data_IF_802145682746
#
_entry.id   IF_802145682746
#
_cell.length_a   1.000
_cell.length_b   1.000
_cell.length_c   1.000
_cell.angle_alpha   90.00
_cell.angle_beta   90.00
_cell.angle_gamma   90.00
#
_symmetry.space_group_name_H-M   'P 1'
#
loop_
_entity.id
_entity.type
_entity.pdbx_description
1 polymer ?
#
# COMPACT_ATOMS: atom_id res chain seq x y z
N UNK A 1 -6.47 9.47 -18.13
CA UNK A 1 -7.03 9.42 -16.73
C UNK A 1 -8.54 9.02 -16.76
N UNK A 2 -9.00 8.05 -16.39
CA UNK A 2 -9.56 7.16 -16.66
C UNK A 2 -10.84 7.61 -15.42
N UNK A 3 -12.19 7.65 -15.30
CA UNK A 3 -13.23 7.79 -14.37
C UNK A 3 -13.04 7.28 -13.46
N UNK A 4 -12.20 5.84 -13.77
CA UNK A 4 -12.18 4.56 -12.19
C UNK A 4 -11.81 5.11 -11.26
N UNK A 5 -10.08 5.73 -12.03
CA UNK A 5 -9.62 6.38 -10.69
C UNK A 5 -10.33 7.56 -9.89
N UNK A 6 -11.11 8.49 -10.86
CA UNK A 6 -11.93 9.60 -9.72
C UNK A 6 -12.59 8.61 -8.62
N UNK A 7 -13.89 7.68 -9.00
CA UNK A 7 -14.85 7.43 -8.04
C UNK A 7 -14.22 6.55 -7.20
N UNK A 8 -12.99 5.35 -7.09
CA UNK A 8 -12.13 5.26 -6.50
C UNK A 8 -11.61 6.29 -5.11
N UNK A 9 -10.93 6.86 -5.74
CA UNK A 9 -10.66 8.16 -4.01
C UNK A 9 -11.62 8.53 -3.43
N UNK A 10 -12.85 9.15 -4.86
CA UNK A 10 -14.48 9.86 -3.52
C UNK A 10 -14.82 8.33 -2.94
N UNK A 11 -14.76 7.23 -3.43
CA UNK A 11 -15.20 6.24 -2.12
C UNK A 11 -14.05 6.18 -1.04
N UNK A 12 -13.08 6.18 -1.35
CA UNK A 12 -11.42 6.09 -0.36
C UNK A 12 -11.77 7.62 1.39
N UNK A 13 -12.44 8.65 0.46
CA UNK A 13 -12.87 9.56 1.09
C UNK A 13 -14.14 9.65 2.24
N UNK A 14 -14.84 8.96 1.26
CA UNK A 14 -16.53 9.00 1.94
C UNK A 14 -16.40 8.02 2.94
N UNK A 15 -15.12 6.63 2.87
CA UNK A 15 -15.23 5.93 4.15
C UNK A 15 -14.41 6.50 5.10
N UNK A 16 -13.90 7.71 5.54
CA UNK A 16 -13.41 8.71 6.00
C UNK A 16 -11.29 7.64 6.41
N UNK A 17 -11.35 6.68 5.50
CA UNK A 17 -9.82 5.82 5.92
C UNK A 17 -8.85 6.79 5.57
N UNK A 18 -8.95 8.16 5.01
CA UNK A 18 -7.58 9.11 4.67
C UNK A 18 -7.54 9.74 5.74
N UNK A 19 -8.42 10.21 6.82
CA UNK A 19 -8.80 10.83 7.84
C UNK A 19 -7.79 10.15 9.38
N UNK A 20 -6.96 11.12 9.64
CA UNK A 20 -6.56 11.09 11.02
C UNK A 20 -6.14 10.04 12.25
N UNK A 21 -7.01 9.15 12.23
CA UNK A 21 -7.20 7.89 12.67
C UNK A 21 -6.34 6.43 12.26
N UNK A 22 -6.41 5.51 12.19
CA UNK A 22 -5.53 4.00 11.93
C UNK A 22 -6.60 3.48 12.68
N UNK A 23 -8.01 2.84 12.50
CA UNK A 23 -8.66 1.97 13.32
C UNK A 23 -7.63 0.54 14.27
N UNK A 24 -7.28 0.63 15.22
CA UNK A 24 -6.47 0.07 16.01
C UNK A 24 -6.62 -1.52 15.77
N UNK A 25 -7.57 -2.13 15.00
CA UNK A 25 -7.48 -3.59 14.49
C UNK A 25 -6.60 -3.33 13.22
N UNK A 26 -6.60 -2.47 12.36
CA UNK A 26 -5.24 -2.74 11.32
C UNK A 26 -4.43 -3.10 12.07
N UNK A 27 -3.32 -2.14 12.81
CA UNK A 27 -2.17 -2.84 13.72
C UNK A 27 -1.87 -3.99 13.74
N UNK A 28 -3.02 -4.81 14.44
CA UNK A 28 -3.29 -6.22 14.94
C UNK A 28 -3.45 -6.81 13.59
N UNK A 29 -3.96 -6.76 12.78
CA UNK A 29 -3.89 -7.26 11.10
C UNK A 29 -2.31 -7.24 10.65
N UNK A 30 -1.81 -5.95 10.45
CA UNK A 30 -0.33 -5.75 10.15
C UNK A 30 0.88 -6.88 11.05
N UNK A 31 0.38 -6.76 11.80
CA UNK A 31 1.36 -7.67 13.29
C UNK A 31 1.29 -9.34 12.95
N UNK A 32 -0.11 -9.18 12.58
CA UNK A 32 -0.27 -10.74 12.44
C UNK A 32 0.06 -11.28 11.09
N UNK A 33 0.18 -10.76 10.10
CA UNK A 33 0.54 -10.75 9.03
C UNK A 33 2.18 -11.11 8.49
N UNK A 34 2.83 -9.71 9.05
CA UNK A 34 4.26 -10.45 9.38
C UNK A 34 4.75 -11.82 10.09
N UNK A 35 4.14 -11.97 11.05
CA UNK A 35 4.04 -12.79 11.73
C UNK A 35 3.69 -14.29 11.32
N UNK A 36 2.28 -14.28 10.42
CA UNK A 36 2.41 -15.66 9.70
C UNK A 36 3.32 -16.07 8.48
N UNK A 37 3.64 -14.45 7.51
CA UNK A 37 4.12 -14.78 6.79
C UNK A 37 5.82 -15.20 7.16
N UNK A 38 6.17 -14.68 8.04
CA UNK A 38 7.61 -15.00 8.72
C UNK A 38 8.89 -13.83 7.60
N UNK A 39 8.14 -12.82 8.19
CA UNK A 39 8.58 -11.31 7.25
C UNK A 39 8.62 -10.34 7.99
N UNK A 40 9.95 -9.47 7.66
CA UNK A 40 10.34 -8.67 9.00
C UNK A 40 9.62 -7.36 8.88
N UNK A 41 8.28 -7.57 8.08
CA UNK A 41 7.98 -6.28 7.53
C UNK A 41 6.47 -6.43 7.17
N UNK A 42 5.25 -5.79 7.63
CA UNK A 42 4.04 -5.74 6.80
C UNK A 42 3.54 -4.14 6.88
N UNK A 43 2.33 -3.60 6.06
CA UNK A 43 1.70 -2.70 5.50
C UNK A 43 0.17 -2.90 5.31
N UNK A 44 -0.16 -1.75 5.81
CA UNK A 44 -1.77 -1.56 5.33
C UNK A 44 -1.66 0.15 4.55
N UNK A 45 -1.87 -0.09 3.72
CA UNK A 45 -2.05 1.41 2.56
C UNK A 45 -3.07 1.56 1.78
N UNK A 46 -3.52 3.10 1.54
CA UNK A 46 -4.68 3.35 0.61
C UNK A 46 -3.60 4.33 -0.72
N UNK A 47 -4.19 3.87 -1.49
CA UNK A 47 -3.85 4.54 -2.90
C UNK A 47 -4.73 4.86 -2.97
N UNK A 48 -4.44 6.72 -3.29
CA UNK A 48 -5.00 7.82 -3.77
C UNK A 48 -4.44 8.08 -5.54
N UNK A 49 -5.32 8.84 -5.61
CA UNK A 49 -4.88 9.02 -7.60
C UNK A 49 -3.18 10.01 -7.59
N UNK A 50 -3.16 10.51 -6.82
CA UNK A 50 -1.53 11.33 -6.77
C UNK A 50 -0.85 10.62 -5.22
N UNK A 51 -1.05 9.80 -3.97
CA UNK A 51 -0.14 9.45 -3.18
C UNK A 51 -0.52 8.16 -2.83
N UNK A 52 0.49 7.26 -2.06
CA UNK A 52 -0.34 6.29 -1.21
C UNK A 52 0.19 6.88 0.43
N UNK A 53 -1.11 6.85 1.30
CA UNK A 53 -1.06 6.44 2.34
C UNK A 53 -1.03 5.67 3.25
N UNK A 54 0.08 5.30 3.76
CA UNK A 54 0.23 3.93 4.60
C UNK A 54 -0.04 4.50 5.89
N UNK A 55 -1.09 3.25 6.23
CA UNK A 55 -2.15 3.82 7.21
C UNK A 55 -1.57 2.80 8.51
N UNK A 56 -1.04 1.44 7.97
CA UNK A 56 -0.72 1.06 9.38
C UNK A 56 0.98 0.25 9.11
N UNK A 57 1.99 0.12 9.53
CA UNK A 57 2.93 -0.57 9.66
C UNK A 57 3.63 -1.13 10.66
N UNK A 58 4.38 -2.37 10.44
CA UNK A 58 5.04 -3.35 11.40
C UNK A 58 6.35 -3.19 10.77
N UNK A 59 7.45 -3.35 11.41
CA UNK A 59 8.63 -3.57 10.94
C UNK A 59 9.42 -2.45 10.34
N UNK A 60 8.62 -1.23 10.11
CA UNK A 60 9.83 -0.27 9.70
C UNK A 60 8.75 1.27 9.74
N UNK A 61 9.96 2.53 10.02
CA UNK A 61 9.49 3.66 9.98
C UNK A 61 8.87 4.29 8.76
N UNK A 62 7.57 4.79 8.59
CA UNK A 62 7.24 5.10 7.24
C UNK A 62 7.94 6.35 6.92
N UNK A 63 8.46 5.75 5.87
CA UNK A 63 9.60 6.76 4.94
C UNK A 63 8.52 6.84 3.61
N UNK A 64 9.08 9.13 3.29
CA UNK A 64 8.22 9.18 2.06
C UNK A 64 8.34 8.45 1.10
N UNK A 65 7.49 7.93 0.63
CA UNK A 65 7.82 7.06 -1.08
C UNK A 65 7.38 7.89 -2.27
N UNK A 66 8.43 8.10 -3.43
CA UNK A 66 7.81 8.72 -4.70
C UNK A 66 6.76 7.60 -5.16
N UNK A 67 5.68 8.61 -5.38
CA UNK A 67 4.68 7.45 -6.24
C UNK A 67 4.89 6.69 -7.29
N UNK A 68 6.00 6.56 -8.00
CA UNK A 68 6.34 6.47 -8.98
C UNK A 68 6.96 4.63 -8.82
N UNK A 69 7.06 4.44 -7.37
CA UNK A 69 7.94 3.39 -6.85
C UNK A 69 7.09 2.45 -5.95
N UNK A 70 5.86 2.93 -5.93
CA UNK A 70 4.67 1.99 -5.00
C UNK A 70 4.31 0.81 -6.03
N UNK A 71 4.98 -0.46 -5.03
CA UNK A 71 4.40 -1.93 -5.69
C UNK A 71 2.89 -2.02 -5.02
N UNK A 72 2.14 -1.14 -4.78
CA UNK A 72 0.64 -1.16 -4.51
C UNK A 72 -0.23 -0.84 -5.51
N UNK A 73 0.65 0.16 -6.85
CA UNK A 73 0.26 0.67 -7.44
C UNK A 73 -0.04 -0.02 -8.90
N UNK A 74 1.18 -1.24 -8.56
CA UNK A 74 0.72 -2.57 -9.61
C UNK A 74 -0.02 -3.13 -9.38
N UNK A 75 -0.70 -3.35 -8.03
CA UNK A 75 -1.62 -4.45 -7.37
C UNK A 75 -3.42 -3.77 -7.95
N UNK A 76 -3.33 -2.39 -7.84
CA UNK A 76 -4.74 -1.51 -8.17
C UNK A 76 -4.87 -1.86 -9.19
N UNK A 77 -3.96 -1.52 -10.10
CA UNK A 77 -4.37 -1.58 -11.54
C UNK A 77 -4.31 -2.55 -12.34
N UNK A 78 -3.91 -3.27 -11.74
CA UNK A 78 -3.56 -5.12 -12.26
C UNK A 78 -5.30 -6.01 -11.92
N UNK A 79 -5.44 -5.08 -10.72
CA UNK A 79 -6.41 -6.06 -9.67
C UNK A 79 -6.51 -7.77 -9.17
N UNK A 80 -4.74 -7.55 -8.97
CA UNK A 80 -4.34 -9.15 -9.03
C UNK A 80 -3.16 -8.82 -8.20
N UNK A 81 -2.77 -10.20 -7.16
CA UNK A 81 -1.81 -10.08 -6.33
C UNK A 81 -0.45 -10.25 -6.63
N UNK A 82 0.58 -9.47 -6.55
CA UNK A 82 2.12 -8.95 -6.62
C UNK A 82 2.99 -10.01 -6.14
N UNK A 83 3.27 -10.68 -6.71
CA UNK A 83 4.86 -11.43 -5.79
C UNK A 83 5.78 -10.73 -6.81
N UNK A 84 6.74 -10.32 -6.22
CA UNK A 84 8.28 -10.06 -6.42
C UNK A 84 9.31 -11.24 -5.88
N UNK A 85 9.99 -11.59 -6.46
CA UNK A 85 10.90 -12.70 -5.80
C UNK A 85 12.44 -11.36 -4.96
N UNK A 86 12.90 -10.61 -5.88
CA UNK A 86 13.48 -9.48 -5.70
C UNK A 86 13.66 -8.60 -6.76
N UNK A 87 12.98 -7.61 -5.68
CA UNK A 87 12.76 -6.16 -6.31
C UNK A 87 14.20 -5.43 -7.39
N UNK A 88 15.36 -5.88 -6.88
CA UNK A 88 16.30 -5.33 -7.53
C UNK A 88 16.57 -6.12 -8.97
N UNK A 89 15.80 -7.12 -9.07
CA UNK A 89 16.19 -7.86 -10.30
C UNK A 89 14.43 -7.65 -11.08
N UNK A 90 13.73 -6.85 -11.05
CA UNK A 90 12.33 -6.75 -11.32
C UNK A 90 12.40 -5.63 -12.29
N UNK A 91 12.26 -5.40 -13.53
CA UNK A 91 12.12 -4.00 -14.43
C UNK A 91 11.27 -3.39 -13.97
N UNK A 92 10.60 -3.78 -13.70
CA UNK A 92 9.00 -2.85 -12.79
C UNK A 92 10.03 -1.96 -11.70
N UNK A 93 11.03 -2.27 -10.76
CA UNK A 93 11.08 -1.63 -9.45
C UNK A 93 12.78 -1.62 -9.50
N UNK A 94 13.82 -2.02 -10.34
CA UNK A 94 15.26 -2.04 -10.11
C UNK A 94 15.58 -1.15 -10.37
N UNK A 95 14.65 0.30 -10.80
CA UNK A 95 15.68 1.45 -10.79
C UNK A 95 15.06 2.36 -10.00
N UNK A 96 14.62 2.37 -8.87
CA UNK A 96 13.84 2.97 -7.63
C UNK A 96 14.79 3.36 -6.75
#
# INVERSE_FOLDING_TARGET
MTEINKNRTLVLRDYGVLDERVPAGFDEIVFLAAQVCDSDFATISFLDQESEITTSVHGFAPVEKNYDFLFCKHVVQSGNSLLVEDARRDSRFAES
#
